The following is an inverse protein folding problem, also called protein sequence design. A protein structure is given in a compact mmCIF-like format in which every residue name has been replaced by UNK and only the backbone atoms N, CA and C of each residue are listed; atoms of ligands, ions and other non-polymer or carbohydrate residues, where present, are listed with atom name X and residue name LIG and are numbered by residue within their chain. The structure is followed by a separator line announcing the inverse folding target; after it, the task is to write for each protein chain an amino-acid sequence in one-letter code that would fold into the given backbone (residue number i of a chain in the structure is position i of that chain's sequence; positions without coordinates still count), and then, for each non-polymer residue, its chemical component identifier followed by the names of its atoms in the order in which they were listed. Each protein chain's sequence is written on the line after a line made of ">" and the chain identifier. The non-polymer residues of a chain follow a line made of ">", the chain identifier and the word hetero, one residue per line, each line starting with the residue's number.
data_IF_598659958784
#
_entry.id   IF_598659958784
#
_cell.length_a   1.000
_cell.length_b   1.000
_cell.length_c   1.000
_cell.angle_alpha   90.00
_cell.angle_beta   90.00
_cell.angle_gamma   90.00
#
_symmetry.space_group_name_H-M   'P 1'
#
loop_
_entity.id
_entity.type
_entity.pdbx_description
1 polymer ?
#
# COMPACT_ATOMS: atom_id res chain seq x y z
N UNK A 1 -5.26 5.34 -20.55
CA UNK A 1 -4.54 5.42 -22.16
C UNK A 1 -4.44 6.19 -22.79
N UNK A 2 -3.33 6.01 -23.60
CA UNK A 2 -3.29 7.39 -24.92
C UNK A 2 -3.15 6.65 -25.90
N UNK A 3 -4.34 7.60 -27.10
CA UNK A 3 -4.72 7.07 -28.36
C UNK A 3 -4.90 5.40 -28.30
N UNK A 4 -5.46 4.76 -27.57
CA UNK A 4 -6.27 3.75 -27.70
C UNK A 4 -5.50 2.38 -27.03
N UNK A 5 -3.99 2.77 -26.47
CA UNK A 5 -3.07 2.24 -26.08
C UNK A 5 -3.46 2.56 -24.26
N UNK A 6 -2.72 1.03 -23.54
CA UNK A 6 -2.88 0.59 -22.06
C UNK A 6 -1.28 1.32 -22.17
N UNK A 7 -1.10 2.31 -20.96
CA UNK A 7 0.00 2.72 -20.48
C UNK A 7 0.02 2.01 -19.31
N UNK A 8 1.27 1.45 -19.28
CA UNK A 8 2.00 0.58 -18.01
C UNK A 8 3.10 1.54 -17.63
N UNK A 9 2.41 2.37 -16.52
CA UNK A 9 3.11 3.33 -15.39
C UNK A 9 3.98 2.05 -14.24
N UNK A 10 5.63 2.71 -14.13
CA UNK A 10 6.30 1.94 -13.23
C UNK A 10 5.33 2.43 -11.96
N UNK A 11 4.96 1.61 -11.25
CA UNK A 11 4.95 2.04 -9.77
C UNK A 11 6.07 2.22 -8.59
N UNK A 12 5.77 3.36 -7.97
CA UNK A 12 6.61 4.29 -7.02
C UNK A 12 7.43 3.16 -5.99
N UNK A 13 8.54 2.75 -6.09
CA UNK A 13 9.57 1.93 -6.24
C UNK A 13 10.85 2.02 -5.19
N UNK A 14 10.82 1.43 -3.84
CA UNK A 14 12.17 1.70 -2.86
C UNK A 14 12.32 0.62 -2.51
N UNK A 15 14.31 0.19 -2.96
CA UNK A 15 14.66 -0.72 -2.49
C UNK A 15 15.93 -0.67 -1.57
N UNK A 16 15.34 -1.47 -0.52
CA UNK A 16 17.01 -1.43 0.68
C UNK A 16 17.11 -2.90 1.01
N UNK A 17 18.40 -2.73 0.74
CA UNK A 17 18.88 -4.15 1.37
C UNK A 17 18.68 -5.52 1.35
N UNK A 18 17.66 -5.92 2.01
CA UNK A 18 17.13 -6.97 2.24
C UNK A 18 15.43 -6.69 1.11
N UNK A 19 15.69 -5.70 1.10
CA UNK A 19 13.56 -5.95 0.82
C UNK A 19 13.36 -4.87 -0.03
N UNK A 20 12.25 -4.99 -1.61
CA UNK A 20 11.83 -3.88 -1.95
C UNK A 20 10.16 -3.51 -2.11
N UNK A 21 10.34 -2.29 -1.80
CA UNK A 21 8.83 -1.78 -1.73
C UNK A 21 8.41 -1.60 -3.04
N UNK A 22 7.29 -1.72 -3.23
CA UNK A 22 6.61 -1.00 -4.63
C UNK A 22 4.91 -0.86 -3.92
N UNK A 23 4.77 0.36 -4.55
CA UNK A 23 3.36 0.78 -4.11
C UNK A 23 3.00 1.15 -5.68
N UNK A 24 1.99 1.24 -6.22
CA UNK A 24 1.02 1.11 -7.09
C UNK A 24 -0.69 1.64 -6.96
N UNK A 25 -1.28 2.53 -7.59
CA UNK A 25 -2.95 3.12 -7.42
C UNK A 25 -3.37 2.02 -8.21
N UNK A 26 -4.18 1.51 -8.11
CA UNK A 26 -5.48 1.14 -8.91
C UNK A 26 -6.86 1.57 -9.05
N UNK A 27 -6.93 1.66 -10.13
CA UNK A 27 -8.05 2.92 -10.71
C UNK A 27 -9.39 2.39 -9.97
N UNK A 28 -10.41 3.03 -9.65
CA UNK A 28 -12.13 2.28 -9.57
C UNK A 28 -12.31 1.75 -11.25
N UNK A 29 -13.37 0.79 -10.72
CA UNK A 29 -14.15 -0.01 -11.81
C UNK A 29 -15.55 0.69 -12.24
N UNK A 30 -16.01 0.53 -13.02
CA UNK A 30 -17.48 1.08 -13.67
C UNK A 30 -17.68 0.17 -14.42
N UNK A 31 -19.20 0.37 -14.10
CA UNK A 31 -20.56 -0.59 -14.89
C UNK A 31 -21.37 0.27 -15.59
N UNK A 32 -21.63 -0.18 -17.12
CA UNK A 32 -22.61 0.65 -17.43
C UNK A 32 -24.30 0.01 -16.87
N UNK A 33 -24.90 1.28 -16.56
CA UNK A 33 -26.40 1.17 -16.48
C UNK A 33 -27.44 2.09 -17.25
N UNK A 34 -27.75 1.43 -18.15
CA UNK A 34 -29.12 2.81 -18.64
C UNK A 34 -28.62 3.43 -19.35
N UNK A 35 -27.15 3.41 -19.76
CA UNK A 35 -26.27 4.17 -20.76
C UNK A 35 -26.07 5.43 -19.88
N UNK A 36 -25.57 4.87 -19.25
CA UNK A 36 -24.95 5.71 -18.03
C UNK A 36 -23.93 4.74 -17.04
N UNK A 37 -22.69 5.15 -16.93
CA UNK A 37 -21.62 4.94 -16.14
C UNK A 37 -21.34 5.05 -14.72
N UNK A 38 -21.42 4.00 -13.56
CA UNK A 38 -21.51 3.85 -12.27
C UNK A 38 -20.45 3.52 -11.44
N UNK A 39 -19.31 4.21 -10.79
CA UNK A 39 -18.63 3.32 -9.95
C UNK A 39 -19.01 2.31 -9.76
N UNK A 40 -18.78 1.11 -9.95
CA UNK A 40 -19.42 -0.53 -9.67
C UNK A 40 -18.38 -1.08 -8.20
N UNK A 41 -17.60 -0.34 -8.05
CA UNK A 41 -15.99 -0.96 -7.41
C UNK A 41 -15.06 0.08 -7.37
N UNK A 42 -14.96 0.82 -5.70
CA UNK A 42 -13.46 1.44 -5.28
C UNK A 42 -12.33 1.53 -5.90
N UNK A 43 -11.47 1.88 -6.27
CA UNK A 43 -10.29 1.02 -6.44
C UNK A 43 -9.34 1.41 -5.12
N UNK A 44 -7.72 0.94 -5.16
CA UNK A 44 -6.86 0.81 -3.99
C UNK A 44 -5.61 0.95 -4.36
N UNK A 45 -5.18 1.00 -2.92
CA UNK A 45 -3.40 1.55 -3.09
C UNK A 45 -2.62 -0.18 -2.97
N UNK A 46 -2.26 -0.74 -3.80
CA UNK A 46 -0.95 -1.90 -3.75
C UNK A 46 0.11 -1.66 -3.33
N UNK A 47 0.33 -1.73 -2.06
CA UNK A 47 1.78 -2.45 -1.28
C UNK A 47 2.54 -3.60 -1.41
N UNK A 48 3.04 -3.65 -2.07
CA UNK A 48 3.90 -4.80 -2.36
C UNK A 48 5.62 -5.11 -1.53
N UNK A 49 5.44 -6.07 -1.00
CA UNK A 49 7.04 -6.59 0.03
C UNK A 49 7.29 -7.24 -0.52
N UNK A 50 8.78 -7.09 -0.84
CA UNK A 50 9.86 -8.25 -1.50
C UNK A 50 10.75 -8.48 -1.39
N UNK A 51 10.87 -9.46 -0.54
CA UNK A 51 12.42 -9.93 0.01
C UNK A 51 13.64 -9.91 -1.27
N UNK A 52 14.32 -9.58 -1.12
CA UNK A 52 15.60 -9.76 -1.76
C UNK A 52 16.81 -10.90 -1.63
N UNK A 53 17.42 -10.94 -2.40
CA UNK A 53 18.75 -11.76 -2.26
C UNK A 53 19.59 -11.04 -1.41
N UNK A 54 20.73 -11.81 -0.39
CA UNK A 54 21.57 -11.30 0.34
C UNK A 54 23.03 -11.18 -0.31
N UNK A 55 23.53 -9.72 -0.85
CA UNK A 55 24.22 -9.36 -1.38
C UNK A 55 24.27 -9.25 -3.21
N UNK A 56 22.51 -9.22 -3.47
CA UNK A 56 22.47 -9.06 -4.94
C UNK A 56 21.76 -7.83 -4.87
N UNK A 57 21.20 -7.72 -5.82
CA UNK A 57 19.84 -6.96 -6.63
C UNK A 57 18.54 -8.03 -7.10
N UNK A 58 18.80 -9.06 -6.88
CA UNK A 58 17.53 -9.71 -6.89
C UNK A 58 16.47 -10.27 -6.02
N UNK A 59 15.27 -9.73 -6.89
CA UNK A 59 14.20 -10.71 -5.35
C UNK A 59 14.20 -12.34 -5.89
N UNK A 60 13.72 -12.74 -4.28
CA UNK A 60 13.30 -13.87 -4.17
C UNK A 60 12.14 -14.16 -4.79
N UNK A 61 12.11 -15.33 -5.99
CA UNK A 61 11.07 -15.56 -6.70
C UNK A 61 9.65 -15.99 -5.07
N UNK A 62 8.48 -16.17 -5.72
CA UNK A 62 7.36 -15.97 -4.92
C UNK A 62 7.06 -15.82 -3.48
N UNK A 63 8.28 -14.93 -3.27
CA UNK A 63 8.06 -14.26 -1.89
C UNK A 63 7.70 -13.06 -1.41
N UNK A 64 7.07 -12.12 -2.66
CA UNK A 64 6.26 -11.06 -2.86
C UNK A 64 4.84 -11.08 -2.00
N UNK A 65 5.09 -10.26 -0.71
CA UNK A 65 3.62 -10.13 -0.14
C UNK A 65 2.76 -8.59 -0.12
N UNK A 66 2.10 -9.07 -0.22
CA UNK A 66 0.67 -7.45 -1.11
C UNK A 66 -0.28 -7.68 0.18
N UNK A 67 -0.23 -5.97 0.63
CA UNK A 67 -1.11 -5.45 1.43
C UNK A 67 -1.99 -4.15 0.68
N UNK A 68 -3.20 -4.18 0.56
CA UNK A 68 -4.27 -3.39 0.17
C UNK A 68 -4.68 -2.51 1.22
N UNK A 69 -4.28 -0.98 0.45
CA UNK A 69 -4.80 -0.08 1.32
C UNK A 69 -6.48 0.92 0.63
N UNK A 70 -7.24 0.19 1.19
CA UNK A 70 -8.23 0.79 0.94
C UNK A 70 -8.54 2.29 1.39
N UNK A 71 -9.87 2.96 0.48
CA UNK A 71 -9.84 4.45 1.04
C UNK A 71 -10.13 4.69 2.59
N UNK A 72 -10.98 3.56 3.28
CA UNK A 72 -11.32 4.13 4.41
C UNK A 72 -10.07 4.49 5.32
N UNK A 73 -8.78 3.91 5.26
CA UNK A 73 -7.54 3.66 5.70
C UNK A 73 -6.47 4.67 5.26
N UNK A 74 -6.87 5.53 3.75
CA UNK A 74 -5.48 6.37 3.38
C UNK A 74 -5.67 7.49 4.18
N UNK A 75 -6.46 7.94 5.24
CA UNK A 75 -6.15 8.79 6.28
C UNK A 75 -5.04 8.32 7.44
N UNK A 76 -5.09 7.06 7.84
CA UNK A 76 -3.83 6.52 9.00
C UNK A 76 -2.57 6.88 8.18
N UNK A 77 -2.23 7.07 6.50
CA UNK A 77 -0.70 7.46 6.06
C UNK A 77 -1.29 8.52 5.91
N UNK A 78 -1.71 9.05 5.59
CA UNK A 78 -2.17 10.95 5.50
C UNK A 78 -1.35 11.66 6.59
N UNK A 79 -1.94 10.75 7.86
CA UNK A 79 -2.09 11.84 9.60
C UNK A 79 -0.88 11.18 9.72
N UNK A 80 0.37 10.75 9.15
CA UNK A 80 1.65 10.41 9.76
C UNK A 80 2.61 11.64 9.87
N UNK A 81 2.55 12.12 11.42
CA UNK A 81 3.72 13.17 10.84
C UNK A 81 5.08 13.15 11.00
N UNK A 82 5.46 13.25 9.83
CA UNK A 82 6.69 13.07 9.00
C UNK A 82 7.78 14.33 9.84
N UNK A 83 6.82 15.60 10.22
CA UNK A 83 8.00 16.86 10.44
C UNK A 83 8.51 16.77 11.74
N UNK A 84 7.33 16.48 12.99
CA UNK A 84 8.45 16.32 14.43
C UNK A 84 9.53 15.50 14.69
N UNK A 85 10.23 15.40 15.68
CA UNK A 85 10.96 14.37 16.05
C UNK A 85 9.94 13.11 16.59
N UNK A 86 10.40 12.28 16.92
CA UNK A 86 10.14 11.29 17.58
C UNK A 86 9.95 11.26 18.97
N UNK A 87 8.13 10.97 19.27
CA UNK A 87 7.93 11.47 20.77
C UNK A 87 7.47 10.12 21.47
N UNK A 88 8.17 9.34 22.68
CA UNK A 88 7.51 8.36 22.67
C UNK A 88 6.22 8.17 23.62
N UNK A 89 5.64 9.22 23.97
CA UNK A 89 4.14 9.13 24.46
C UNK A 89 3.29 9.17 23.23
N UNK A 90 3.73 8.98 21.63
CA UNK A 90 2.84 8.72 20.95
C UNK A 90 2.71 8.11 19.63
N UNK A 91 4.67 7.95 19.72
CA UNK A 91 4.94 7.08 18.54
C UNK A 91 5.50 5.31 18.27
N UNK A 92 5.34 5.31 20.34
CA UNK A 92 5.93 3.99 20.79
C UNK A 92 4.92 2.73 20.52
N UNK A 93 3.58 2.67 20.21
CA UNK A 93 2.66 1.90 19.73
C UNK A 93 2.75 1.98 18.16
N UNK A 94 2.63 2.95 17.78
CA UNK A 94 2.59 3.26 16.10
C UNK A 94 1.37 3.21 15.35
N UNK A 95 1.43 3.26 13.89
CA UNK A 95 -0.09 2.98 13.09
C UNK A 95 -0.40 1.33 12.45
N UNK A 96 -1.69 1.40 12.37
CA UNK A 96 -1.69 -0.54 12.36
C UNK A 96 -2.82 0.06 11.54
N UNK A 97 -2.71 -0.39 10.20
CA UNK A 97 -3.72 -0.53 9.29
C UNK A 97 -3.60 -2.03 8.67
N UNK A 98 -5.15 -2.24 8.90
CA UNK A 98 -5.51 -3.96 9.16
C UNK A 98 -6.10 -4.13 7.64
N UNK A 99 -6.24 -4.93 6.76
CA UNK A 99 -6.57 -5.68 5.98
C UNK A 99 -7.15 -7.03 5.38
N UNK A 100 -8.20 -7.19 5.71
CA UNK A 100 -8.57 -8.56 5.88
C UNK A 100 -10.04 -8.67 4.43
N UNK A 101 -9.85 -10.29 3.95
CA UNK A 101 -10.33 -9.50 2.52
C UNK A 101 -11.48 -10.65 2.68
N UNK A 102 -11.11 -11.82 3.43
CA UNK A 102 -12.22 -13.31 3.41
C UNK A 102 -11.64 -13.78 5.05
N UNK A 103 -13.08 -14.26 5.67
CA UNK A 103 -12.78 -14.87 7.15
C UNK A 103 -11.74 -16.10 7.60
N UNK A 104 -11.63 -16.58 6.13
CA UNK A 104 -10.91 -17.60 6.16
C UNK A 104 -9.32 -17.09 5.42
N UNK A 105 -9.42 -16.11 4.97
CA UNK A 105 -7.47 -15.65 5.10
C UNK A 105 -6.67 -14.87 5.48
N UNK A 106 -5.42 -14.89 6.12
CA UNK A 106 -5.21 -14.30 6.88
C UNK A 106 -5.12 -12.36 7.14
N UNK A 107 -5.75 -12.07 8.34
CA UNK A 107 -5.50 -10.62 8.22
C UNK A 107 -3.99 -10.15 8.29
N UNK A 108 -3.85 -9.17 7.07
CA UNK A 108 -3.03 -8.50 6.63
C UNK A 108 -2.70 -7.39 7.28
N UNK A 109 -1.59 -6.37 8.12
CA UNK A 109 -1.86 -5.74 8.97
C UNK A 109 -0.46 -4.66 8.04
N UNK A 110 -0.80 -3.74 7.68
CA UNK A 110 0.67 -2.96 7.92
C UNK A 110 1.16 -1.81 9.37
N UNK A 111 2.08 -2.25 10.07
CA UNK A 111 2.53 -2.02 10.90
C UNK A 111 3.34 -0.32 10.76
N UNK A 112 3.47 0.67 11.30
CA UNK A 112 3.80 1.60 10.66
C UNK A 112 4.62 2.35 12.69
N UNK A 113 6.28 2.59 12.43
CA UNK A 113 7.05 2.72 13.58
C UNK A 113 7.79 3.86 13.04
N UNK A 114 7.65 5.08 13.36
CA UNK A 114 8.68 6.17 13.88
C UNK A 114 9.82 5.47 14.36
N UNK A 115 11.09 5.98 14.52
CA UNK A 115 12.11 5.39 14.86
C UNK A 115 12.99 6.50 15.54
N UNK A 116 13.55 5.99 17.10
CA UNK A 116 13.84 7.07 17.61
C UNK A 116 15.08 7.75 17.53
N UNK A 117 15.95 7.50 16.15
CA UNK A 117 17.58 7.59 16.13
C UNK A 117 17.37 8.97 15.08
N UNK A 118 16.23 8.42 14.22
CA UNK A 118 16.42 9.61 13.24
C UNK A 118 15.19 9.48 12.33
N UNK A 119 14.62 10.50 12.11
CA UNK A 119 13.38 11.10 11.14
C UNK A 119 13.05 9.68 9.92
N UNK A 120 12.92 8.78 10.58
CA UNK A 120 12.46 7.55 9.67
C UNK A 120 11.75 6.45 10.12
N UNK A 121 10.74 5.84 9.20
CA UNK A 121 9.83 5.32 9.93
C UNK A 121 10.31 3.94 9.36
N UNK A 122 9.59 2.51 10.06
CA UNK A 122 9.85 1.48 9.83
C UNK A 122 8.40 1.07 9.35
N UNK A 123 8.19 0.17 8.07
CA UNK A 123 7.11 -0.06 7.47
C UNK A 123 7.38 -1.71 7.64
N UNK A 124 5.81 -2.52 8.43
CA UNK A 124 6.01 -3.80 8.35
C UNK A 124 5.22 -4.49 8.07
N UNK A 125 4.70 -5.58 7.33
CA UNK A 125 3.62 -6.24 6.58
C UNK A 125 3.70 -7.61 7.63
N UNK A 126 2.90 -7.97 8.03
CA UNK A 126 2.39 -8.94 8.98
C UNK A 126 1.60 -9.89 8.68
N UNK A 127 1.61 -10.92 8.04
CA UNK A 127 -0.14 -11.52 8.40
C UNK A 127 -0.21 -12.15 10.15
N UNK A 128 -1.95 -12.72 10.37
CA UNK A 128 -1.96 -13.18 11.58
C UNK A 128 -2.92 -13.90 10.98
N UNK A 129 -3.10 -15.12 11.72
CA UNK A 129 -3.85 -16.23 11.25
C UNK A 129 -5.42 -15.90 12.33
N UNK A 130 -6.42 -16.10 11.63
CA UNK A 130 -7.96 -15.37 12.31
C UNK A 130 -8.10 -17.22 12.95
N UNK A 131 -7.40 -18.11 13.11
CA UNK A 131 -7.45 -18.95 14.27
C UNK A 131 -6.65 -18.84 15.24
N UNK A 132 -6.21 -17.87 15.73
CA UNK A 132 -5.54 -17.75 17.09
C UNK A 132 -4.68 -18.91 17.56
N UNK A 133 -3.83 -19.23 16.45
CA UNK A 133 -2.45 -20.13 17.00
C UNK A 133 -1.68 -19.42 17.16
N UNK A 134 -0.89 -18.87 18.62
CA UNK A 134 0.02 -18.17 18.78
C UNK A 134 1.49 -18.60 17.57
N UNK A 135 1.73 -19.27 17.11
CA UNK A 135 3.02 -19.82 16.15
C UNK A 135 2.56 -19.14 15.05
N UNK A 136 1.47 -18.32 14.53
CA UNK A 136 1.84 -17.56 13.10
C UNK A 136 1.54 -15.71 13.09
N UNK A 137 1.83 -15.69 14.42
CA UNK A 137 2.22 -13.96 14.07
C UNK A 137 3.79 -13.70 14.77
N UNK A 138 4.62 -14.77 14.63
CA UNK A 138 5.64 -14.73 15.16
C UNK A 138 6.49 -16.04 14.50
N UNK A 139 5.78 -16.86 14.22
CA UNK A 139 6.87 -18.47 13.62
C UNK A 139 7.61 -18.43 12.76
N UNK A 140 7.00 -17.69 11.61
CA UNK A 140 7.58 -17.83 9.80
C UNK A 140 7.97 -16.56 9.46
N UNK A 141 9.50 -15.99 9.80
CA UNK A 141 10.04 -15.25 9.57
C UNK A 141 9.52 -14.47 7.76
N UNK A 142 9.03 -15.31 7.36
CA UNK A 142 8.64 -14.78 6.09
C UNK A 142 7.13 -14.20 5.57
N UNK A 143 6.53 -14.30 7.20
CA UNK A 143 5.28 -14.00 7.14
C UNK A 143 5.63 -12.29 7.95
N UNK A 144 6.47 -11.80 8.13
CA UNK A 144 6.69 -10.74 8.74
C UNK A 144 8.08 -9.54 7.75
N UNK A 145 7.99 -8.61 7.22
CA UNK A 145 8.86 -8.02 6.57
C UNK A 145 8.60 -6.66 6.78
N UNK A 146 9.73 -6.26 7.28
CA UNK A 146 10.16 -4.83 7.40
C UNK A 146 11.03 -3.81 6.40
N UNK A 147 10.73 -2.97 6.21
CA UNK A 147 11.89 -1.90 5.39
C UNK A 147 11.97 -0.30 6.16
N UNK A 148 12.82 0.21 6.53
CA UNK A 148 13.15 1.48 7.00
C UNK A 148 13.54 2.81 5.71
N UNK A 149 12.19 3.49 6.13
CA UNK A 149 12.12 4.35 4.94
C UNK A 149 12.49 5.60 5.94
N UNK A 150 13.14 6.87 5.08
CA UNK A 150 13.53 8.29 5.37
C UNK A 150 12.12 9.22 5.70
N UNK A 151 11.74 9.88 6.35
CA UNK A 151 11.35 11.28 6.37
C UNK A 151 10.67 11.36 4.57
N UNK A 152 12.24 11.71 3.49
CA UNK A 152 11.75 12.07 2.34
C UNK A 152 10.83 10.84 1.82
N UNK A 153 11.05 9.45 1.56
CA UNK A 153 10.66 8.46 0.84
C UNK A 153 9.65 8.10 1.68
N UNK A 154 8.78 8.55 3.09
CA UNK A 154 7.60 8.47 3.72
C UNK A 154 6.38 10.04 2.90
N UNK A 155 7.16 10.87 2.80
CA UNK A 155 6.73 11.92 2.20
C UNK A 155 5.98 11.49 0.55
N UNK A 156 6.78 11.16 -0.26
CA UNK A 156 6.42 10.88 -1.34
C UNK A 156 5.38 9.87 -1.50
N UNK A 157 5.51 8.75 -0.62
CA UNK A 157 4.16 7.90 -0.13
C UNK A 157 3.46 8.88 0.11
N UNK A 158 2.91 9.45 0.79
CA UNK A 158 1.45 10.46 1.39
C UNK A 158 1.54 11.34 -0.20
N UNK A 159 2.10 11.93 -0.71
CA UNK A 159 2.05 12.59 -1.89
C UNK A 159 1.04 11.46 -3.18
N UNK A 160 2.08 10.60 -3.25
CA UNK A 160 1.79 9.32 -4.12
C UNK A 160 -0.07 9.33 -3.85
N UNK A 161 -0.60 9.15 -2.59
CA UNK A 161 -1.52 8.62 -1.70
C UNK A 161 -2.97 9.36 -1.73
N UNK A 162 -2.05 10.49 -1.33
CA UNK A 162 -2.83 11.96 -1.98
C UNK A 162 -3.44 12.24 -2.97
N UNK A 163 -2.59 12.00 -4.10
CA UNK A 163 -2.80 12.74 -5.45
C UNK A 163 -3.92 11.21 -6.17
N UNK A 164 -3.51 10.07 -5.51
CA UNK A 164 -4.54 9.00 -5.91
C UNK A 164 -6.24 8.78 -5.82
N UNK A 165 -6.21 9.96 -4.53
CA UNK A 165 -7.41 9.14 -4.03
C UNK A 165 -8.56 9.96 -5.02
N UNK A 166 -8.69 10.99 -6.16
CA UNK A 166 -9.47 11.57 -7.13
C UNK A 166 -9.10 9.82 -8.57
N UNK A 167 -8.73 9.49 -8.32
CA UNK A 167 -8.75 8.38 -9.22
C UNK A 167 -9.14 6.78 -8.62
N UNK A 168 -8.95 6.36 -7.50
CA UNK A 168 -9.63 5.17 -6.93
C UNK A 168 -10.94 5.51 -6.30
N UNK A 169 -11.06 6.91 -6.40
CA UNK A 169 -12.44 7.21 -6.11
C UNK A 169 -13.46 7.49 -7.59
N UNK A 170 -12.96 7.47 -8.85
CA UNK A 170 -13.35 7.72 -10.02
C UNK A 170 -13.51 8.94 -10.28
N UNK A 171 -13.55 9.93 -9.60
CA UNK A 171 -13.83 11.33 -9.40
C UNK A 171 -12.95 12.38 -10.99
N UNK A 172 -11.74 11.62 -10.96
CA UNK A 172 -11.27 12.13 -12.37
C UNK A 172 -12.17 11.83 -13.50
N UNK A 173 -12.96 11.06 -13.75
CA UNK A 173 -13.95 10.70 -14.93
C UNK A 173 -15.04 12.07 -15.30
N UNK A 174 -15.30 12.97 -14.12
CA UNK A 174 -15.73 14.11 -14.02
C UNK A 174 -15.27 15.44 -14.94
N UNK A 175 -13.87 15.64 -15.42
CA UNK A 175 -12.82 15.97 -15.95
C UNK A 175 -12.42 15.19 -17.24
N UNK A 176 -12.68 14.14 -17.05
CA UNK A 176 -12.60 13.46 -18.51
C UNK A 176 -13.22 11.78 -18.57
N UNK A 177 -14.67 12.15 -19.38
CA UNK A 177 -15.30 11.02 -19.03
C UNK A 177 -14.77 10.38 -19.84
N UNK A 178 -14.06 9.70 -20.83
CA UNK A 178 -13.20 9.39 -22.33
C UNK A 178 -12.97 8.23 -21.23
N UNK A 179 -12.30 8.16 -20.02
CA UNK A 179 -11.49 7.25 -19.45
C UNK A 179 -12.36 5.77 -18.95
N UNK A 180 -13.61 5.81 -19.16
CA UNK A 180 -14.63 5.04 -18.97
C UNK A 180 -14.71 4.38 -20.12
N UNK A 181 -15.29 5.22 -20.91
CA UNK A 181 -16.00 4.73 -22.25
C UNK A 181 -15.22 3.47 -23.44
N UNK A 182 -13.46 3.03 -22.61
CA UNK A 182 -12.86 2.41 -23.63
C UNK A 182 -12.50 1.05 -23.07
N UNK A 183 -12.88 0.67 -21.68
CA UNK A 183 -13.04 -0.81 -21.26
C UNK A 183 -13.62 -1.96 -21.64
N UNK A 184 -13.97 -1.58 -23.18
CA UNK A 184 -14.77 -2.64 -24.08
C UNK A 184 -13.46 -3.12 -25.11
#
# INVERSE_FOLDING_TARGET
>A
MYNNKRIYLRGYNITKDKVMLAIQPKPAQFSENQGSYQVSKNGYIQIDMTPMEEGSNQIIPNSRRTFILLMKSVGDILDLDTRLAYDSAVDEDGTYIQYHNQQTEPIKVLRINKLPDKRMYRFTYCEISPMGDDSTVSGDPQNVIGIDLSYGEVKNIQTLVEYSIPIILGWHCIYNPSVVATNQ
#
